data_IF_264196343310
#
_entry.id   IF_264196343310
#
_cell.length_a   1.000
_cell.length_b   1.000
_cell.length_c   1.000
_cell.angle_alpha   90.00
_cell.angle_beta   90.00
_cell.angle_gamma   90.00
#
_symmetry.space_group_name_H-M   'P 1'
#
loop_
_entity.id
_entity.type
_entity.pdbx_description
1 polymer ?
#
# COMPACT_ATOMS: atom_id res chain seq x y z
N UNK A 1 -22.79 -9.59 -13.16
CA UNK A 1 -22.01 -8.51 -12.16
C UNK A 1 -21.32 -9.97 -11.48
N UNK A 2 -20.55 -10.79 -12.39
CA UNK A 2 -19.24 -11.71 -11.33
C UNK A 2 -17.93 -11.32 -11.35
N UNK A 3 -17.44 -10.63 -12.80
CA UNK A 3 -15.90 -10.22 -12.73
C UNK A 3 -15.37 -9.48 -11.50
N UNK A 4 -16.17 -8.28 -11.23
CA UNK A 4 -15.61 -7.54 -10.37
C UNK A 4 -15.34 -8.15 -8.84
N UNK A 5 -16.10 -9.01 -8.70
CA UNK A 5 -16.13 -9.83 -6.99
C UNK A 5 -14.42 -10.75 -6.88
N UNK A 6 -14.43 -11.17 -8.04
CA UNK A 6 -13.16 -12.57 -8.72
C UNK A 6 -12.42 -11.83 -8.73
N UNK A 7 -11.92 -10.76 -9.70
CA UNK A 7 -11.14 -9.39 -8.88
C UNK A 7 -10.93 -9.00 -8.21
N UNK A 8 -11.93 -8.74 -7.29
CA UNK A 8 -11.04 -8.08 -5.88
C UNK A 8 -10.50 -9.21 -4.98
N UNK A 9 -11.28 -10.42 -5.14
CA UNK A 9 -10.55 -11.84 -4.03
C UNK A 9 -9.55 -12.46 -4.67
N UNK A 10 -8.73 -11.98 -5.70
CA UNK A 10 -7.48 -12.49 -6.50
C UNK A 10 -6.82 -11.10 -6.09
N UNK A 11 -7.49 -9.96 -5.94
CA UNK A 11 -6.23 -8.91 -5.61
C UNK A 11 -5.91 -8.85 -4.24
N UNK A 12 -7.05 -9.58 -3.12
CA UNK A 12 -6.85 -9.47 -1.44
C UNK A 12 -6.00 -10.89 -1.70
N UNK A 13 -6.00 -11.88 -2.39
CA UNK A 13 -5.01 -12.73 -1.94
C UNK A 13 -3.41 -12.29 -2.33
N UNK A 14 -3.49 -11.50 -3.61
CA UNK A 14 -1.92 -11.14 -3.85
C UNK A 14 -1.00 -10.08 -3.22
N UNK A 15 -2.34 -9.42 -2.28
CA UNK A 15 -1.47 -8.52 -1.15
C UNK A 15 -1.30 -9.23 -0.19
N UNK A 16 -1.94 -10.52 0.57
CA UNK A 16 -1.64 -11.13 1.25
C UNK A 16 -0.48 -12.16 1.10
N UNK A 17 -0.07 -12.51 -0.28
CA UNK A 17 0.75 -13.19 -0.25
C UNK A 17 2.35 -12.49 -0.77
N UNK A 18 1.97 -11.30 -1.31
CA UNK A 18 2.81 -10.34 -1.26
C UNK A 18 4.22 -9.75 0.16
N UNK A 19 5.32 -9.99 -0.30
CA UNK A 19 6.59 -9.13 0.69
C UNK A 19 6.64 -8.00 0.70
N UNK A 20 6.46 -7.31 -0.88
CA UNK A 20 6.35 -5.54 -0.43
C UNK A 20 4.94 -5.07 -1.24
N UNK A 21 4.74 -4.08 -0.70
CA UNK A 21 3.57 -2.92 -1.08
C UNK A 21 4.18 -2.01 -1.25
N UNK A 22 3.78 -1.31 -2.72
CA UNK A 22 3.98 0.06 -3.00
C UNK A 22 2.77 1.10 -3.02
N UNK A 23 2.77 1.71 -2.06
CA UNK A 23 1.39 2.54 -1.92
C UNK A 23 1.68 3.80 -3.06
N UNK A 24 1.23 4.22 -3.93
CA UNK A 24 1.56 5.17 -4.89
C UNK A 24 0.34 6.36 -4.66
N UNK A 25 0.22 7.03 -3.35
CA UNK A 25 -0.23 8.48 -2.83
C UNK A 25 -0.56 9.20 -4.44
N UNK A 26 -1.87 9.44 -4.59
CA UNK A 26 -1.32 10.42 -5.73
C UNK A 26 -3.17 10.95 -5.46
N UNK A 27 -3.12 12.66 -6.61
CA UNK A 27 -4.15 13.53 -5.93
C UNK A 27 -5.49 12.66 -5.98
N UNK A 28 -5.86 11.66 -6.84
CA UNK A 28 -6.94 11.26 -7.43
C UNK A 28 -7.27 9.54 -6.20
N UNK A 29 -6.33 9.27 -5.54
CA UNK A 29 -6.50 7.97 -4.91
C UNK A 29 -7.57 8.01 -3.82
N UNK A 30 -7.66 8.57 -2.76
CA UNK A 30 -8.74 8.86 -1.95
C UNK A 30 -10.17 8.99 -2.63
N UNK A 31 -10.20 9.15 -3.75
CA UNK A 31 -11.36 9.42 -4.10
C UNK A 31 -11.97 7.70 -4.37
N UNK A 32 -11.31 6.89 -5.18
CA UNK A 32 -11.41 5.56 -5.39
C UNK A 32 -11.53 4.87 -4.03
N UNK A 33 -12.76 4.05 -3.84
CA UNK A 33 -13.46 2.99 -2.64
C UNK A 33 -12.12 1.96 -2.89
N UNK A 34 -11.88 1.52 -3.95
CA UNK A 34 -10.97 0.14 -4.18
C UNK A 34 -9.98 0.78 -3.66
N UNK A 35 -8.81 1.52 -3.79
CA UNK A 35 -7.86 2.37 -3.24
C UNK A 35 -7.72 2.55 -1.95
N UNK A 36 -9.04 3.07 -0.96
CA UNK A 36 -9.16 2.89 0.35
C UNK A 36 -8.92 1.57 0.93
N UNK A 37 -9.88 0.61 -0.18
CA UNK A 37 -9.73 -0.95 1.22
C UNK A 37 -8.46 -1.73 0.34
N UNK A 38 -7.68 -1.20 -0.37
CA UNK A 38 -6.89 -1.97 -0.62
C UNK A 38 -5.36 -1.62 0.53
N UNK A 39 -5.68 0.15 0.78
CA UNK A 39 -4.54 0.09 1.45
C UNK A 39 -4.82 -0.12 2.67
N UNK A 40 -5.96 -0.47 3.27
CA UNK A 40 -6.28 -0.76 3.98
C UNK A 40 -6.20 -2.35 4.67
N UNK A 41 -5.96 -3.02 3.22
CA UNK A 41 -5.96 -4.58 3.22
C UNK A 41 -4.56 -4.56 3.31
N UNK A 42 -3.44 -3.57 2.74
CA UNK A 42 -1.87 -3.56 2.74
C UNK A 42 -2.10 -3.41 4.51
N UNK A 43 -2.12 -2.12 5.05
CA UNK A 43 -1.78 -2.22 6.51
C UNK A 43 -1.65 -2.94 7.27
N UNK A 44 -3.19 -4.20 7.32
CA UNK A 44 -3.58 -5.02 8.27
C UNK A 44 -2.63 -5.91 7.54
N UNK A 45 -2.19 -6.39 6.52
CA UNK A 45 -1.02 -7.62 6.02
C UNK A 45 0.66 -6.85 6.69
N UNK A 46 0.58 -5.68 6.89
CA UNK A 46 1.76 -5.27 7.33
C UNK A 46 1.75 -5.66 9.05
N UNK A 47 0.53 -5.51 9.47
CA UNK A 47 0.39 -5.51 11.26
C UNK A 47 0.64 -6.98 11.35
N UNK A 48 0.40 -7.66 10.30
CA UNK A 48 -0.06 -9.61 10.99
C UNK A 48 0.74 -10.15 10.08
N UNK A 49 1.57 -9.80 8.88
CA UNK A 49 2.34 -11.22 7.79
C UNK A 49 3.97 -10.46 7.42
N UNK A 50 4.64 -9.43 8.67
CA UNK A 50 5.40 -8.89 8.37
C UNK A 50 5.94 -8.41 6.68
N UNK A 51 5.05 -7.91 6.61
CA UNK A 51 4.35 -6.78 4.88
C UNK A 51 5.53 -5.69 4.79
N UNK A 52 6.75 -5.49 4.00
CA UNK A 52 7.42 -4.12 3.82
C UNK A 52 6.02 -3.64 2.89
N UNK A 53 5.90 -2.06 3.50
CA UNK A 53 5.20 -1.23 2.80
C UNK A 53 5.81 0.01 2.57
N UNK A 54 6.04 0.68 1.41
CA UNK A 54 6.78 1.71 0.60
C UNK A 54 5.74 2.81 0.16
N UNK A 55 5.28 3.80 1.03
CA UNK A 55 4.10 5.13 0.38
C UNK A 55 5.33 5.45 -0.43
N UNK A 56 5.24 6.17 -1.76
CA UNK A 56 5.69 7.34 -2.54
C UNK A 56 4.06 8.07 -2.53
N UNK A 57 4.62 9.11 -2.60
CA UNK A 57 3.99 10.64 -2.60
C UNK A 57 3.77 11.27 -3.51
N UNK A 58 3.49 10.97 -5.05
CA UNK A 58 3.38 11.27 -6.10
C UNK A 58 2.58 12.39 -6.53
N UNK A 59 2.77 13.66 -6.64
CA UNK A 59 2.21 15.59 -6.83
C UNK A 59 1.19 15.44 -5.67
N UNK A 60 1.64 15.41 -4.83
CA UNK A 60 0.48 15.17 -3.64
C UNK A 60 1.91 15.17 -2.10
N UNK A 61 1.18 16.12 -1.13
CA UNK A 61 2.59 16.41 -0.03
C UNK A 61 1.98 15.43 1.16
N UNK A 62 2.72 14.53 1.84
CA UNK A 62 2.33 13.75 3.02
C UNK A 62 1.50 14.23 3.45
N UNK A 63 1.53 15.43 3.81
CA UNK A 63 0.67 16.16 5.16
C UNK A 63 -0.99 16.11 4.53
N UNK A 64 -0.86 16.42 3.33
CA UNK A 64 -2.22 16.10 2.30
C UNK A 64 -3.01 15.11 3.14
N UNK A 65 -2.47 13.77 2.64
CA UNK A 65 -2.81 12.82 3.25
C UNK A 65 -2.76 12.44 4.57
N UNK A 66 -2.03 12.54 5.24
CA UNK A 66 -1.65 12.87 7.12
C UNK A 66 -2.93 13.46 7.77
N UNK A 67 -3.58 14.56 6.84
CA UNK A 67 -4.44 15.61 7.68
C UNK A 67 -5.61 15.53 6.96
N UNK A 68 -5.99 14.95 5.63
CA UNK A 68 -7.22 14.95 4.89
C UNK A 68 -6.99 16.34 4.01
N UNK A 69 -5.98 16.98 4.15
CA UNK A 69 -6.52 18.12 3.31
C UNK A 69 -6.40 18.34 1.73
N UNK A 70 -6.50 19.66 0.87
CA UNK A 70 -6.80 19.44 -0.02
C UNK A 70 -8.00 18.32 -0.90
N UNK A 71 -7.27 17.60 -2.14
CA UNK A 71 -7.79 16.24 -2.76
C UNK A 71 -8.87 15.44 -2.33
N UNK A 72 -7.98 14.70 -0.31
CA UNK A 72 -8.19 13.68 0.40
C UNK A 72 -8.93 14.48 1.31
N UNK A 73 -9.40 15.88 1.94
CA UNK A 73 -10.48 16.22 2.45
C UNK A 73 -11.27 16.14 1.51
N UNK A 74 -11.73 16.32 0.67
CA UNK A 74 -12.91 16.58 -0.52
C UNK A 74 -13.12 15.00 -0.61
N UNK A 75 -12.11 14.33 -0.76
CA UNK A 75 -12.82 12.82 -1.22
C UNK A 75 -13.45 11.93 0.65
N UNK A 76 -13.18 12.67 1.44
CA UNK A 76 -13.24 12.25 2.83
C UNK A 76 -14.78 12.48 3.57
N UNK A 77 -14.92 13.60 2.86
CA UNK A 77 -16.23 14.81 3.45
C UNK A 77 -16.89 13.61 2.25
N UNK A 78 -16.95 13.70 1.03
CA UNK A 78 -17.86 12.91 -0.08
C UNK A 78 -18.23 11.15 0.43
N UNK A 79 -16.91 10.46 0.88
CA UNK A 79 -17.14 9.30 1.70
C UNK A 79 -18.44 9.33 3.06
N UNK A 80 -17.74 10.47 3.81
CA UNK A 80 -18.59 10.57 4.90
C UNK A 80 -20.34 10.83 4.76
N UNK A 81 -20.71 11.58 3.66
CA UNK A 81 -21.63 11.84 2.86
C UNK A 81 -22.59 10.51 2.58
N UNK A 82 -21.62 9.57 2.07
CA UNK A 82 -22.07 8.39 0.93
C UNK A 82 -22.37 7.76 2.14
N UNK A 83 -21.49 7.02 3.31
CA UNK A 83 -21.60 6.11 4.35
C UNK A 83 -22.17 6.47 5.82
N UNK A 84 -21.94 7.93 5.94
CA UNK A 84 -22.25 8.31 7.26
C UNK A 84 -20.71 8.26 8.01
N UNK A 85 -20.98 9.95 8.71
CA UNK A 85 -19.44 10.63 9.50
C UNK A 85 -19.04 9.33 10.54
N UNK A 86 -20.08 8.28 11.10
CA UNK A 86 -19.66 7.72 11.85
C UNK A 86 -19.45 6.43 11.80
N UNK A 87 -19.52 6.08 10.36
CA UNK A 87 -19.53 4.56 9.57
C UNK A 87 -18.10 4.31 10.25
N UNK A 88 -17.99 3.00 10.60
CA UNK A 88 -16.47 2.19 10.80
C UNK A 88 -15.72 2.28 9.32
N UNK A 89 -16.99 1.67 8.33
CA UNK A 89 -15.40 1.94 7.06
C UNK A 89 -14.79 3.13 7.00
N UNK A 90 -15.74 4.58 6.97
CA UNK A 90 -14.94 5.45 7.02
C UNK A 90 -13.94 6.65 8.17
N UNK A 91 -14.23 5.39 8.96
CA UNK A 91 -13.33 5.94 10.14
C UNK A 91 -11.80 5.11 10.11
N UNK A 92 -12.27 3.79 9.73
CA UNK A 92 -11.13 2.78 9.35
C UNK A 92 -10.01 3.03 7.92
N UNK A 93 -10.60 3.89 6.92
CA UNK A 93 -10.38 4.54 6.25
C UNK A 93 -9.09 5.57 6.31
N UNK A 94 -9.62 6.30 7.30
CA UNK A 94 -9.26 8.12 7.70
C UNK A 94 -7.98 7.20 8.32
N UNK A 95 -8.13 6.85 9.53
CA UNK A 95 -7.16 6.04 10.64
C UNK A 95 -5.75 5.33 9.47
N UNK A 96 -6.00 4.51 8.76
CA UNK A 96 -5.28 3.85 7.40
C UNK A 96 -4.43 4.72 7.07
N UNK A 97 -4.89 5.83 6.32
CA UNK A 97 -4.47 6.87 5.52
C UNK A 97 -3.28 7.75 6.51
N UNK A 98 -3.59 7.94 7.79
CA UNK A 98 -2.91 8.16 8.43
C UNK A 98 -1.41 7.62 8.95
N UNK A 99 -1.57 6.28 8.96
CA UNK A 99 -0.85 5.18 9.61
C UNK A 99 -0.25 5.05 8.41
N UNK A 100 -0.40 5.03 7.11
CA UNK A 100 0.01 4.37 5.82
C UNK A 100 1.19 5.92 5.64
N UNK A 101 0.95 7.26 5.93
CA UNK A 101 1.49 8.32 5.56
C UNK A 101 2.61 9.23 6.98
N UNK A 102 2.09 8.16 7.77
CA UNK A 102 2.98 8.24 8.54
C UNK A 102 4.68 6.91 8.57
N UNK A 103 4.63 5.97 7.37
CA UNK A 103 5.30 5.46 6.89
C UNK A 103 6.69 5.92 6.24
N UNK A 104 8.45 6.06 6.23
CA UNK A 104 9.43 6.33 6.22
C UNK A 104 8.81 5.85 4.27
N UNK A 105 8.88 6.64 3.26
CA UNK A 105 8.82 6.53 1.84
C UNK A 105 9.64 8.33 0.98
N UNK A 106 8.87 8.28 -0.64
CA UNK A 106 9.62 9.64 -1.15
C UNK A 106 8.49 10.10 -1.45
N UNK A 107 8.75 11.42 -1.70
CA UNK A 107 8.07 12.65 -1.86
C UNK A 107 8.59 12.91 -3.22
N UNK A 108 7.28 12.71 -4.78
CA UNK A 108 8.10 13.49 -6.03
C UNK A 108 6.89 14.85 -6.42
N UNK A 109 7.61 15.82 -6.39
CA UNK A 109 7.35 16.73 -6.95
C UNK A 109 7.75 17.43 -8.30
N UNK A 110 7.63 16.78 -9.10
CA UNK A 110 7.80 16.96 -10.51
C UNK A 110 9.69 16.50 -10.91
N UNK A 111 10.10 15.68 -10.13
CA UNK A 111 11.86 15.78 -10.67
C UNK A 111 11.76 14.80 -11.92
N UNK A 112 12.93 14.33 -11.71
CA UNK A 112 12.71 13.32 -13.00
C UNK A 112 12.62 11.83 -12.62
N UNK A 113 11.86 11.44 -12.74
CA UNK A 113 10.78 10.47 -12.63
C UNK A 113 11.77 8.61 -12.67
N UNK A 114 12.81 8.82 -13.52
CA UNK A 114 14.10 7.77 -13.48
C UNK A 114 14.91 7.65 -12.05
N UNK A 115 15.05 8.85 -11.78
CA UNK A 115 15.56 9.01 -10.53
C UNK A 115 15.09 8.08 -9.04
N UNK A 116 14.06 8.36 -9.27
CA UNK A 116 12.90 7.60 -8.10
C UNK A 116 13.23 6.28 -8.43
N UNK A 117 12.60 5.53 -9.84
CA UNK A 117 12.38 4.33 -9.74
C UNK A 117 13.57 3.70 -9.27
N UNK A 118 15.00 4.16 -9.58
CA UNK A 118 16.13 3.82 -9.63
C UNK A 118 15.64 3.46 -8.11
N UNK A 119 15.69 4.34 -7.17
CA UNK A 119 15.73 4.25 -5.99
C UNK A 119 15.02 3.59 -5.36
N UNK A 120 13.46 3.67 -5.43
CA UNK A 120 12.53 2.90 -5.13
C UNK A 120 13.08 1.13 -5.41
N UNK A 121 13.52 0.99 -6.53
CA UNK A 121 13.94 -0.91 -7.46
C UNK A 121 15.33 -0.94 -6.34
N UNK A 122 16.12 -0.34 -6.12
CA UNK A 122 17.48 -0.57 -4.99
C UNK A 122 16.90 -0.93 -3.80
N UNK A 123 16.04 -0.23 -3.24
CA UNK A 123 15.57 -0.17 -1.48
C UNK A 123 15.00 -2.00 -1.96
N UNK A 124 13.80 -2.28 -2.79
CA UNK A 124 13.16 -3.42 -2.76
C UNK A 124 14.05 -4.65 -2.81
N UNK A 125 15.53 -4.21 -3.95
CA UNK A 125 16.55 -5.01 -3.87
C UNK A 125 17.06 -5.58 -3.11
N UNK A 126 17.27 -4.38 -1.85
CA UNK A 126 18.37 -4.47 -0.52
C UNK A 126 17.19 -5.58 0.26
N UNK A 127 15.82 -4.64 0.80
CA UNK A 127 15.14 -5.20 0.95
C UNK A 127 14.41 -7.29 1.17
N UNK A 128 14.79 -7.44 -0.23
CA UNK A 128 14.83 -8.81 -0.76
C UNK A 128 15.69 -9.91 -0.53
N UNK A 129 16.75 -9.29 -0.44
CA UNK A 129 18.15 -9.53 -0.46
C UNK A 129 18.63 -10.14 1.31
N UNK A 130 17.79 -9.04 2.06
CA UNK A 130 18.21 -9.38 3.21
C UNK A 130 17.29 -10.40 4.25
N UNK A 131 15.90 -10.76 3.26
CA UNK A 131 14.85 -11.85 4.41
C UNK A 131 15.90 -13.21 3.43
N UNK A 132 15.84 -14.21 4.55
CA UNK A 132 16.13 -15.59 4.23
C UNK A 132 15.67 -15.88 2.96
N UNK A 133 15.44 -16.59 2.49
CA UNK A 133 14.95 -17.72 1.66
C UNK A 133 14.04 -18.79 2.09
N UNK A 134 13.12 -18.43 2.20
CA UNK A 134 12.55 -19.65 3.19
C UNK A 134 12.78 -20.95 2.66
N UNK A 135 14.10 -21.98 2.90
CA UNK A 135 14.48 -23.10 2.91
C UNK A 135 13.84 -24.39 3.39
N UNK A 136 12.97 -25.02 2.57
CA UNK A 136 11.96 -26.03 2.95
C UNK A 136 12.84 -26.90 3.75
N UNK A 137 12.47 -28.03 4.85
CA UNK A 137 13.02 -28.07 5.55
C UNK A 137 13.29 -29.54 4.85
N UNK A 138 13.03 -29.99 3.55
CA UNK A 138 13.51 -31.60 2.93
C UNK A 138 14.41 -31.03 1.71
N UNK A 139 15.57 -30.53 2.07
CA UNK A 139 16.49 -30.51 0.62
C UNK A 139 17.41 -32.29 1.15
N UNK A 140 17.13 -32.44 0.11
CA UNK A 140 17.77 -33.94 -0.12
C UNK A 140 18.97 -33.41 -0.72
N UNK A 141 19.64 -33.93 -0.28
CA UNK A 141 21.31 -33.41 -0.47
C UNK A 141 21.67 -34.66 -1.70
N UNK A 142 22.13 -33.31 -2.49
CA UNK A 142 22.68 -34.37 -3.82
C UNK A 142 23.75 -34.86 -3.89
N UNK A 143 24.33 -36.46 -3.31
CA UNK A 143 25.44 -36.59 -3.15
C UNK A 143 26.31 -36.94 -4.66
N UNK A 144 27.37 -36.19 -4.51
CA UNK A 144 28.41 -36.20 -5.73
C UNK A 144 28.77 -37.75 -6.08
N UNK A 145 28.24 -38.43 -7.40
CA UNK A 145 28.56 -39.62 -8.01
C UNK A 145 30.63 -39.62 -8.27
#
# INVERSE_FOLDING_TARGET
>A
MRKGQQIWLELMKAIEESHVAIIIFSKNYASSRWCLEEVAKIMECMKQKDLIVLPVFYNVEPREVRKWRGSYGRAMAKHEAEFGKHSHKVKRWKKTLVDASNLSGWHFDNEVEVKLIKEIVNEISMQLHRRPLHVSKHLVGIHPQ
#
